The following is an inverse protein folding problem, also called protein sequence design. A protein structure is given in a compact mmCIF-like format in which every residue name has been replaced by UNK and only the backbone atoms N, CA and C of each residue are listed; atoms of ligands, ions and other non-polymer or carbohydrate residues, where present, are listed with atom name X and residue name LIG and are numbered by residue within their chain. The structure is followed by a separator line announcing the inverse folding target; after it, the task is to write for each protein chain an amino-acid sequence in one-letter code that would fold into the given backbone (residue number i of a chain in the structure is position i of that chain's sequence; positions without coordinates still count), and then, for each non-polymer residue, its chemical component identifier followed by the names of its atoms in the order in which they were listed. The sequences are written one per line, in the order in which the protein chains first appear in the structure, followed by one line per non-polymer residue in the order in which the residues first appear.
data_IF_731274178940
#
_entry.id   IF_731274178940
#
_cell.length_a   1.000
_cell.length_b   1.000
_cell.length_c   1.000
_cell.angle_alpha   90.00
_cell.angle_beta   90.00
_cell.angle_gamma   90.00
#
_symmetry.space_group_name_H-M   'P 1'
#
loop_
_entity.id
_entity.type
_entity.pdbx_description
1 polymer ?
#
# COMPACT_ATOMS: atom_id res chain seq x y z
N UNK A 1 12.56 14.35 7.92
CA UNK A 1 11.26 14.06 7.62
C UNK A 1 11.35 12.27 8.80
N UNK A 2 10.39 11.88 9.21
CA UNK A 2 10.17 10.84 9.78
C UNK A 2 9.30 9.60 9.02
N UNK A 3 9.12 8.52 8.70
CA UNK A 3 8.83 7.70 8.07
C UNK A 3 8.37 6.57 8.75
N UNK A 4 7.16 6.79 8.53
CA UNK A 4 6.37 4.97 8.88
C UNK A 4 5.73 4.72 7.55
N UNK A 5 6.22 3.16 8.51
CA UNK A 5 6.16 2.12 7.18
C UNK A 5 5.08 1.42 7.81
N UNK A 6 3.29 1.36 7.02
CA UNK A 6 2.44 0.27 7.77
C UNK A 6 2.04 -0.82 6.67
N UNK A 7 2.70 -1.64 7.83
CA UNK A 7 2.96 -3.15 7.20
C UNK A 7 1.32 -3.91 7.29
N UNK A 8 0.52 -4.15 6.48
CA UNK A 8 -0.74 -5.43 6.92
C UNK A 8 -0.18 -7.05 7.13
N UNK A 9 -0.28 -7.69 8.16
CA UNK A 9 -0.57 -8.85 8.32
C UNK A 9 -1.47 -10.05 8.10
N UNK A 10 -1.30 -10.83 7.92
CA UNK A 10 -2.45 -12.20 8.01
C UNK A 10 -1.36 -13.76 7.67
N UNK A 11 -1.54 -14.33 8.42
CA UNK A 11 -0.31 -15.51 7.81
C UNK A 11 0.69 -15.44 7.49
N UNK A 12 1.36 -14.51 7.37
CA UNK A 12 2.19 -14.10 6.78
C UNK A 12 3.77 -14.81 7.09
N UNK A 13 3.80 -15.86 7.55
CA UNK A 13 5.17 -16.84 8.37
C UNK A 13 6.12 -16.92 7.32
N UNK A 14 5.94 -17.46 5.85
CA UNK A 14 6.78 -17.15 5.11
C UNK A 14 7.49 -16.39 4.21
N UNK A 15 7.04 -15.64 4.54
CA UNK A 15 8.05 -14.26 3.46
C UNK A 15 8.20 -12.75 4.48
N UNK A 16 7.19 -12.89 5.54
CA UNK A 16 7.61 -11.48 6.84
C UNK A 16 8.84 -11.29 6.61
N UNK A 17 10.33 -12.61 7.21
CA UNK A 17 11.12 -12.24 7.52
C UNK A 17 12.09 -11.22 6.51
N UNK A 18 11.54 -11.94 5.04
CA UNK A 18 12.67 -11.07 4.20
C UNK A 18 12.08 -9.75 3.85
N UNK A 19 10.49 -9.52 4.31
CA UNK A 19 10.17 -8.08 3.59
C UNK A 19 10.30 -7.45 4.72
N UNK A 20 10.56 -7.82 6.12
CA UNK A 20 11.02 -6.61 7.21
C UNK A 20 12.43 -6.39 6.97
N UNK A 21 13.40 -7.38 6.59
CA UNK A 21 14.85 -7.61 6.41
C UNK A 21 15.24 -6.06 5.29
N UNK A 22 14.55 -6.05 4.62
CA UNK A 22 14.15 -5.60 3.42
C UNK A 22 14.10 -3.62 3.47
N UNK A 23 13.00 -3.94 4.40
CA UNK A 23 12.59 -2.81 4.84
C UNK A 23 13.52 -1.71 6.08
N UNK A 24 13.73 -2.98 6.90
CA UNK A 24 14.53 -2.25 8.39
C UNK A 24 15.90 -1.76 7.72
N UNK A 25 16.70 -2.28 6.46
CA UNK A 25 18.21 -1.87 6.32
C UNK A 25 18.09 -0.15 5.57
N UNK A 26 16.32 0.29 5.08
CA UNK A 26 16.67 1.40 4.61
C UNK A 26 16.08 2.35 5.68
N UNK A 27 15.78 2.02 7.14
CA UNK A 27 15.35 2.84 7.36
C UNK A 27 16.30 3.49 8.67
N UNK A 28 16.22 4.74 9.38
CA UNK A 28 16.78 5.73 10.56
C UNK A 28 16.35 4.77 11.83
N UNK A 29 16.96 5.33 12.49
CA UNK A 29 16.19 5.35 14.14
C UNK A 29 15.38 6.07 14.59
N UNK A 30 14.92 7.27 13.77
CA UNK A 30 13.99 7.73 13.85
C UNK A 30 12.49 7.34 13.83
N UNK A 31 12.83 6.44 12.15
CA UNK A 31 11.79 5.89 11.13
C UNK A 31 10.73 5.25 12.30
N UNK A 32 9.99 4.23 11.80
CA UNK A 32 8.80 3.17 12.62
C UNK A 32 8.26 2.16 11.45
N UNK A 33 8.15 0.91 11.35
CA UNK A 33 7.08 0.12 11.49
C UNK A 33 6.48 0.06 11.57
N UNK A 34 5.03 -0.15 11.53
CA UNK A 34 3.73 -0.35 12.11
C UNK A 34 2.96 -1.18 11.67
N UNK A 35 3.37 -2.52 12.30
CA UNK A 35 2.25 -3.85 11.28
C UNK A 35 1.01 -3.92 12.32
N UNK A 36 0.14 -4.37 11.53
CA UNK A 36 -1.04 -4.39 12.18
C UNK A 36 -1.72 -5.74 11.67
N UNK A 37 -1.71 -7.34 12.71
CA UNK A 37 -1.71 -8.20 12.24
C UNK A 37 -3.21 -8.60 12.59
N UNK A 38 -4.02 -9.01 11.18
CA UNK A 38 -5.34 -9.63 11.46
C UNK A 38 -4.90 -11.05 12.10
N UNK A 39 -5.25 -11.36 12.97
CA UNK A 39 -5.43 -13.00 13.90
C UNK A 39 -4.73 -13.38 13.38
N UNK A 40 -3.51 -13.64 13.27
CA UNK A 40 -1.95 -14.61 12.72
C UNK A 40 -2.42 -15.86 13.33
N UNK A 41 -2.74 -17.04 12.99
CA UNK A 41 -2.81 -18.41 13.72
C UNK A 41 -1.25 -19.04 13.33
N UNK A 42 -0.35 -19.07 12.34
CA UNK A 42 0.64 -18.96 12.16
C UNK A 42 1.75 -19.04 13.06
N UNK A 43 3.26 -18.87 12.61
CA UNK A 43 3.87 -18.11 13.04
C UNK A 43 4.59 -16.89 13.00
N UNK A 44 3.78 -15.90 12.39
CA UNK A 44 4.06 -14.58 11.71
C UNK A 44 4.75 -13.47 13.01
N UNK A 45 3.79 -13.54 14.08
CA UNK A 45 3.81 -12.76 15.21
C UNK A 45 5.29 -13.06 15.71
N UNK A 46 5.82 -14.78 16.05
CA UNK A 46 6.78 -14.76 16.38
C UNK A 46 8.19 -14.56 15.75
N UNK A 47 8.14 -14.59 14.52
CA UNK A 47 8.75 -13.96 13.80
C UNK A 47 9.26 -12.98 13.76
N UNK A 48 8.51 -11.73 13.88
CA UNK A 48 8.54 -10.25 13.77
C UNK A 48 8.69 -9.74 15.41
N UNK A 49 8.26 -10.93 15.95
CA UNK A 49 9.07 -10.69 17.75
C UNK A 49 10.79 -10.95 17.96
N UNK A 50 11.24 -11.64 17.05
CA UNK A 50 12.44 -12.26 17.02
C UNK A 50 13.40 -11.19 16.50
N UNK A 51 12.72 -10.34 15.70
CA UNK A 51 13.69 -9.11 14.91
C UNK A 51 14.06 -8.21 16.56
N UNK A 52 13.63 -8.39 17.59
CA UNK A 52 13.40 -7.54 18.66
C UNK A 52 14.54 -5.50 18.34
N UNK A 53 13.28 -5.19 16.97
CA UNK A 53 14.64 -4.00 17.08
C UNK A 53 13.11 -3.25 16.88
N UNK A 54 13.36 -1.56 17.56
CA UNK A 54 12.82 -0.63 18.65
C UNK A 54 11.81 -0.03 17.44
N UNK A 55 12.02 0.13 15.95
CA UNK A 55 11.10 0.80 15.43
C UNK A 55 10.46 -0.10 15.01
N UNK A 56 10.47 -1.74 15.37
CA UNK A 56 8.70 -2.50 14.81
C UNK A 56 7.52 -1.97 15.89
N UNK A 57 6.64 -1.87 15.69
CA UNK A 57 5.68 -1.70 16.44
C UNK A 57 4.22 -2.41 16.08
N UNK A 58 3.74 -3.31 16.32
CA UNK A 58 2.68 -4.15 16.16
C UNK A 58 1.73 -3.94 17.23
N UNK A 59 0.73 -3.81 16.56
CA UNK A 59 -1.20 -3.94 16.97
C UNK A 59 -1.45 -4.99 15.99
N UNK A 60 -2.45 -5.97 16.85
CA UNK A 60 -3.17 -6.72 16.94
C UNK A 60 -4.50 -6.58 16.71
N UNK A 61 -5.16 -6.84 15.53
CA UNK A 61 -6.60 -6.21 15.22
C UNK A 61 -7.10 -8.00 15.00
N UNK A 62 -8.47 -8.06 15.89
CA UNK A 62 -9.32 -8.54 15.92
C UNK A 62 -10.69 -8.07 15.32
N UNK A 63 -10.49 -8.59 14.37
CA UNK A 63 -11.76 -8.02 13.26
C UNK A 63 -12.08 -9.09 11.89
N UNK A 64 -13.10 -8.59 11.17
CA UNK A 64 -13.10 -9.46 10.20
C UNK A 64 -12.36 -9.36 9.60
N UNK A 65 -12.02 -10.75 8.49
CA UNK A 65 -10.80 -10.62 7.35
C UNK A 65 -11.03 -9.38 6.79
N UNK A 66 -10.22 -8.36 6.95
CA UNK A 66 -10.38 -7.39 5.53
C UNK A 66 -8.94 -6.73 5.50
N UNK A 67 -8.53 -6.97 4.75
CA UNK A 67 -7.31 -6.22 4.44
C UNK A 67 -7.13 -4.63 4.52
N UNK A 68 -8.62 -4.29 4.39
CA UNK A 68 -8.18 -2.75 3.84
C UNK A 68 -8.85 -2.03 5.31
N UNK A 69 -9.22 -3.03 6.43
CA UNK A 69 -9.45 -2.74 7.66
C UNK A 69 -7.66 -2.73 8.41
N UNK A 70 -7.10 -3.85 7.86
CA UNK A 70 -5.81 -4.25 8.62
C UNK A 70 -4.95 -2.84 8.01
N UNK A 71 -5.19 -2.44 7.06
CA UNK A 71 -4.31 -0.97 6.91
C UNK A 71 -4.85 0.55 7.22
N UNK A 72 -5.78 0.26 7.09
CA UNK A 72 -6.75 1.55 8.45
C UNK A 72 -6.26 1.22 9.73
N UNK A 73 -6.30 0.27 10.14
CA UNK A 73 -5.93 0.06 11.46
C UNK A 73 -4.14 0.30 11.73
N UNK A 74 -3.55 0.17 10.86
CA UNK A 74 -1.75 0.60 10.81
C UNK A 74 -2.01 2.20 10.40
N UNK A 75 -2.55 2.56 9.69
CA UNK A 75 -2.29 3.63 9.25
C UNK A 75 -2.57 4.79 10.19
N UNK A 76 -3.80 4.22 11.12
CA UNK A 76 -4.21 5.23 12.03
C UNK A 76 -3.23 5.04 13.42
N UNK A 77 -2.22 4.83 13.53
CA UNK A 77 -1.03 4.63 14.53
C UNK A 77 0.50 5.27 14.00
N UNK A 78 0.11 5.53 12.20
CA UNK A 78 1.72 5.45 11.83
C UNK A 78 1.59 7.08 12.72
N UNK A 79 2.90 7.86 13.11
CA UNK A 79 3.39 9.23 13.49
C UNK A 79 4.29 9.89 12.59
N UNK A 80 4.48 9.24 11.74
CA UNK A 80 5.27 10.05 10.94
C UNK A 80 5.10 10.70 9.28
N UNK A 81 6.22 11.80 9.24
CA UNK A 81 6.03 12.84 8.10
C UNK A 81 5.09 12.22 6.50
N UNK A 82 5.63 11.38 6.37
CA UNK A 82 5.81 10.49 5.36
C UNK A 82 5.33 8.89 5.29
N UNK A 83 4.68 8.13 4.59
CA UNK A 83 3.97 7.14 5.22
C UNK A 83 4.30 6.22 3.70
N UNK A 84 4.63 5.02 4.01
CA UNK A 84 4.56 3.74 2.65
C UNK A 84 3.86 2.45 3.62
N UNK A 85 2.71 2.46 2.31
CA UNK A 85 2.33 0.84 2.18
C UNK A 85 3.39 -0.10 2.18
N UNK A 86 2.71 -1.14 3.07
CA UNK A 86 3.98 -2.38 2.81
C UNK A 86 2.96 -3.64 2.77
N UNK A 87 2.71 -4.40 1.90
CA UNK A 87 2.23 -5.98 1.78
C UNK A 87 4.00 -6.72 2.78
N UNK A 88 3.33 -7.97 3.20
CA UNK A 88 4.25 -9.09 4.49
C UNK A 88 5.05 -10.08 3.30
N UNK A 89 4.77 -9.90 2.02
CA UNK A 89 5.03 -10.86 1.19
C UNK A 89 6.13 -9.98 0.46
N UNK A 90 6.40 -8.97 -0.12
CA UNK A 90 7.26 -8.40 -0.74
C UNK A 90 8.46 -8.23 -0.82
N UNK A 91 9.55 -7.66 -1.53
CA UNK A 91 10.70 -7.21 -0.95
C UNK A 91 11.15 -5.82 -1.27
N UNK A 92 11.43 -4.71 -0.44
CA UNK A 92 11.86 -3.72 -1.16
C UNK A 92 13.15 -4.07 -1.71
N UNK A 93 13.41 -3.04 -3.01
CA UNK A 93 14.95 -2.91 -2.92
C UNK A 93 15.85 -1.81 -2.62
N UNK A 94 16.58 -1.85 -2.38
CA UNK A 94 17.91 -1.04 -1.69
C UNK A 94 17.53 0.46 -1.56
N UNK A 95 17.24 1.08 -2.39
CA UNK A 95 17.11 2.58 -3.00
C UNK A 95 15.80 3.05 -2.98
N UNK A 96 14.54 2.27 -2.29
CA UNK A 96 13.15 2.61 -2.55
C UNK A 96 12.92 4.05 -1.19
N UNK A 97 13.22 3.96 -0.28
CA UNK A 97 13.12 4.91 0.97
C UNK A 97 13.86 6.27 0.13
N UNK A 98 15.25 5.72 -0.02
CA UNK A 98 15.69 7.41 -0.54
C UNK A 98 15.38 8.16 -1.86
N UNK A 99 14.88 7.06 -3.16
CA UNK A 99 14.25 7.76 -4.09
C UNK A 99 12.65 8.49 -3.54
N UNK A 100 11.88 7.29 -2.97
CA UNK A 100 11.12 7.93 -2.48
C UNK A 100 10.33 9.30 -1.91
N UNK A 101 11.35 9.72 -0.75
CA UNK A 101 11.35 10.66 -0.05
C UNK A 101 12.12 11.50 -0.73
N UNK A 102 13.12 11.93 -1.28
CA UNK A 102 13.58 12.61 -2.56
C UNK A 102 12.49 13.11 -3.03
N UNK A 103 11.38 12.56 -4.04
CA UNK A 103 10.10 12.46 -4.74
C UNK A 103 9.17 13.14 -4.10
N UNK A 104 9.22 12.92 -2.62
CA UNK A 104 8.13 13.88 -2.06
C UNK A 104 8.17 14.84 -0.85
N UNK A 105 9.89 15.66 -1.40
CA UNK A 105 9.83 16.88 -1.27
C UNK A 105 8.95 17.86 -2.42
N UNK A 106 8.60 17.26 -3.62
CA UNK A 106 7.99 17.90 -4.41
C UNK A 106 6.06 17.14 -5.09
N UNK A 107 5.97 16.31 -4.48
CA UNK A 107 4.59 15.70 -5.00
C UNK A 107 3.99 14.80 -3.38
N UNK A 108 3.09 14.86 -3.19
CA UNK A 108 1.95 14.59 -2.21
C UNK A 108 1.91 13.16 -1.87
N UNK A 109 1.99 12.27 -3.56
CA UNK A 109 1.99 11.08 -3.52
C UNK A 109 2.97 10.44 -4.40
N UNK A 110 3.64 9.47 -4.09
CA UNK A 110 4.64 8.65 -5.44
C UNK A 110 4.19 7.38 -5.54
N UNK A 111 3.81 7.30 -6.48
CA UNK A 111 3.96 5.39 -6.85
C UNK A 111 4.95 5.14 -7.84
N UNK A 112 5.60 3.93 -7.32
CA UNK A 112 6.71 3.61 -7.65
C UNK A 112 6.26 2.22 -9.09
N UNK A 113 7.20 1.98 -9.68
CA UNK A 113 6.97 0.86 -10.45
C UNK A 113 7.64 -0.43 -9.87
N UNK A 114 7.41 -1.72 -10.34
CA UNK A 114 7.54 -2.82 -9.37
C UNK A 114 7.55 -3.98 -10.45
N UNK A 115 9.00 -4.93 -10.06
CA UNK A 115 8.98 -6.29 -10.81
C UNK A 115 8.16 -7.23 -10.10
N UNK A 116 7.42 -7.89 -10.56
CA UNK A 116 6.70 -9.50 -10.44
C UNK A 116 7.26 -10.28 -10.56
N UNK A 117 7.52 -11.05 -9.40
CA UNK A 117 7.92 -12.03 -9.03
C UNK A 117 7.08 -13.31 -8.81
N UNK A 118 7.52 -14.36 -9.19
CA UNK A 118 6.95 -15.99 -8.04
C UNK A 118 7.52 -16.38 -6.82
N UNK A 119 7.34 -17.33 -6.06
CA UNK A 119 7.16 -17.81 -4.76
C UNK A 119 9.13 -18.10 -4.89
N UNK A 120 9.72 -18.17 -5.99
CA UNK A 120 11.12 -18.43 -6.02
C UNK A 120 12.01 -17.19 -6.12
N UNK A 121 11.43 -16.16 -6.23
CA UNK A 121 11.87 -15.15 -6.50
C UNK A 121 11.96 -14.94 -8.43
N UNK A 122 11.58 -15.77 -8.92
CA UNK A 122 11.59 -15.60 -10.41
C UNK A 122 11.04 -14.71 -10.98
N UNK A 123 11.49 -13.65 -12.05
CA UNK A 123 11.01 -12.86 -12.02
C UNK A 123 9.81 -12.88 -13.72
N UNK A 124 8.21 -12.88 -13.23
CA UNK A 124 7.60 -12.89 -14.24
C UNK A 124 7.21 -12.19 -14.59
N UNK A 125 7.25 -10.61 -14.73
CA UNK A 125 7.03 -9.65 -15.26
C UNK A 125 8.00 -8.87 -15.34
N UNK A 126 8.61 -7.65 -16.11
CA UNK A 126 9.94 -6.84 -15.57
C UNK A 126 9.38 -5.45 -15.39
N UNK A 127 8.00 -5.40 -15.40
CA UNK A 127 7.49 -3.66 -15.04
C UNK A 127 5.56 -4.13 -14.87
N UNK A 128 5.66 -3.59 -13.83
CA UNK A 128 3.96 -3.76 -13.18
C UNK A 128 3.26 -2.51 -14.16
N UNK A 129 3.96 -1.31 -14.60
CA UNK A 129 3.84 0.03 -15.48
C UNK A 129 3.19 -0.29 -16.64
N UNK A 130 4.32 -1.04 -17.21
CA UNK A 130 4.27 -1.30 -18.75
C UNK A 130 3.23 -2.44 -19.16
N UNK A 131 2.60 -3.57 -18.03
CA UNK A 131 1.57 -4.91 -18.15
C UNK A 131 0.52 -3.62 -17.56
N UNK A 132 -0.31 -2.57 -16.92
CA UNK A 132 -1.07 -2.00 -16.70
C UNK A 132 -1.42 -0.71 -17.06
N UNK A 133 0.11 -0.75 -18.40
CA UNK A 133 -0.47 0.91 -18.61
C UNK A 133 -0.93 1.88 -17.53
N UNK A 134 0.01 2.04 -16.26
CA UNK A 134 -0.31 2.93 -15.63
C UNK A 134 -0.05 3.81 -15.89
N UNK A 135 -0.32 5.02 -14.74
CA UNK A 135 -0.04 6.26 -15.20
C UNK A 135 -1.29 6.93 -14.38
N UNK A 136 -0.77 8.50 -14.53
CA UNK A 136 -1.75 9.83 -13.77
C UNK A 136 -2.92 9.72 -14.47
N UNK A 137 -4.36 10.87 -13.29
CA UNK A 137 -5.52 10.90 -13.82
C UNK A 137 -6.91 10.18 -13.12
N UNK A 138 -7.66 10.97 -12.86
CA UNK A 138 -8.49 10.50 -11.76
C UNK A 138 -9.69 9.69 -12.96
N UNK A 139 -9.60 10.14 -14.20
CA UNK A 139 -10.66 9.26 -15.23
C UNK A 139 -10.11 8.18 -15.64
N UNK A 140 -8.52 8.27 -15.61
CA UNK A 140 -7.95 6.89 -16.26
C UNK A 140 -7.75 5.94 -15.14
N UNK A 141 -7.82 5.95 -14.01
CA UNK A 141 -7.49 5.08 -12.54
C UNK A 141 -8.91 4.65 -12.27
N UNK A 142 -10.10 5.57 -12.28
CA UNK A 142 -11.42 5.12 -12.17
C UNK A 142 -11.84 4.12 -13.47
N UNK A 143 -10.92 3.80 -14.68
CA UNK A 143 -11.23 2.82 -15.41
C UNK A 143 -10.44 1.91 -15.44
N UNK A 144 -9.24 1.63 -14.58
CA UNK A 144 -7.89 1.32 -14.89
C UNK A 144 -7.00 1.60 -14.12
N UNK A 145 -7.17 0.77 -12.58
CA UNK A 145 -6.31 0.79 -11.37
C UNK A 145 -5.22 1.02 -11.65
N UNK A 146 -4.28 1.98 -11.20
CA UNK A 146 -2.55 1.87 -11.87
C UNK A 146 -2.02 1.62 -9.79
N UNK A 147 -2.72 2.17 -9.06
CA UNK A 147 -2.26 2.01 -7.85
C UNK A 147 -2.08 0.81 -7.55
N UNK A 148 -1.02 0.35 -6.82
CA UNK A 148 -0.89 -1.06 -6.16
C UNK A 148 0.23 -0.42 -4.67
N UNK A 149 -0.66 -0.63 -3.68
CA UNK A 149 -0.01 -0.15 -2.58
C UNK A 149 1.33 -0.49 -1.95
N UNK A 150 1.93 -1.81 -2.05
CA UNK A 150 3.09 -1.97 -1.67
C UNK A 150 4.38 -0.79 -2.58
N UNK A 151 3.77 -0.04 -3.75
CA UNK A 151 4.35 0.81 -4.69
C UNK A 151 4.33 2.15 -4.35
N UNK A 152 3.50 2.55 -3.39
CA UNK A 152 2.91 3.95 -2.51
C UNK A 152 3.85 4.17 -1.19
N UNK A 153 4.27 5.75 -1.78
CA UNK A 153 4.23 6.60 -0.50
C UNK A 153 3.85 7.91 -0.49
N UNK A 154 3.59 8.59 0.83
CA UNK A 154 2.70 10.00 0.32
C UNK A 154 2.96 10.39 1.44
N UNK A 155 2.68 11.88 1.66
CA UNK A 155 2.87 12.80 2.97
C UNK A 155 1.41 12.59 3.86
N UNK A 156 2.00 12.58 4.61
CA UNK A 156 0.95 12.16 6.36
C UNK A 156 -0.26 13.19 6.53
N UNK A 157 -0.11 14.35 5.61
CA UNK A 157 -1.48 14.98 5.25
C UNK A 157 -2.35 14.86 4.48
N UNK A 158 -1.67 14.16 3.15
CA UNK A 158 -2.77 12.75 2.50
C UNK A 158 -3.79 12.15 3.30
N UNK A 159 -3.36 11.22 4.37
CA UNK A 159 -3.48 10.94 5.48
C UNK A 159 -5.03 11.02 5.81
N UNK A 160 -5.20 12.31 6.34
CA UNK A 160 -6.27 13.11 7.16
C UNK A 160 -7.53 13.25 5.88
N UNK A 161 -6.99 13.46 4.77
CA UNK A 161 -8.11 13.20 3.69
C UNK A 161 -8.65 11.69 3.49
N UNK A 162 -7.94 10.72 3.93
CA UNK A 162 -7.82 9.60 3.54
C UNK A 162 -8.98 8.70 4.04
N UNK A 163 -8.29 9.04 5.65
CA UNK A 163 -9.01 8.41 6.54
C UNK A 163 -10.23 9.49 7.23
N UNK A 164 -11.47 8.64 7.03
CA UNK A 164 -10.97 7.05 7.60
C UNK A 164 -11.71 6.69 6.19
N UNK A 165 -11.64 5.30 6.10
CA UNK A 165 -12.04 4.50 4.58
C UNK A 165 -13.32 4.71 4.66
N UNK A 166 -14.29 4.90 3.22
CA UNK A 166 -15.84 4.65 3.33
C UNK A 166 -16.02 2.90 3.21
N UNK A 167 -16.93 2.95 4.40
CA UNK A 167 -17.31 1.57 3.98
C UNK A 167 -17.43 0.66 2.83
N UNK A 168 -17.92 1.22 1.61
CA UNK A 168 -17.71 0.40 0.01
C UNK A 168 -16.39 0.67 -0.28
N UNK A 169 -15.11 0.95 0.10
CA UNK A 169 -13.97 1.25 -0.26
C UNK A 169 -13.56 -0.30 -0.75
N UNK A 170 -13.26 -0.50 -2.63
CA UNK A 170 -12.78 -1.50 -3.29
C UNK A 170 -11.60 -2.03 -2.51
N UNK A 171 -10.49 -1.05 -2.79
CA UNK A 171 -9.55 -1.61 -1.49
C UNK A 171 -8.71 -0.13 -1.41
N UNK A 172 -7.69 -0.32 -0.36
CA UNK A 172 -7.03 1.08 0.32
C UNK A 172 -6.46 1.83 -0.33
N UNK A 173 -5.29 0.69 -1.38
CA UNK A 173 -4.40 1.79 -2.52
C UNK A 173 -5.21 2.33 -3.36
N UNK A 174 -6.46 1.91 -3.96
CA UNK A 174 -7.28 2.26 -4.79
C UNK A 174 -7.57 3.70 -4.84
N UNK A 175 -8.16 4.10 -3.37
CA UNK A 175 -8.94 4.96 -2.38
C UNK A 175 -7.88 5.93 -2.60
N UNK A 176 -6.91 5.64 -1.90
CA UNK A 176 -5.59 6.77 -1.45
C UNK A 176 -5.08 7.34 -2.67
N UNK A 177 -5.09 6.51 -3.65
CA UNK A 177 -4.42 6.80 -4.76
C UNK A 177 -5.35 7.98 -5.58
N UNK A 178 -6.91 7.70 -5.34
CA UNK A 178 -7.51 8.71 -6.22
C UNK A 178 -7.73 9.88 -4.92
N UNK A 179 -7.58 9.86 -3.45
CA UNK A 179 -7.01 11.20 -2.74
C UNK A 179 -6.24 11.82 -3.20
N UNK A 180 -4.96 11.01 -3.55
CA UNK A 180 -3.73 11.55 -3.92
C UNK A 180 -4.09 12.58 -5.47
N UNK A 181 -4.65 11.89 -6.07
CA UNK A 181 -5.13 12.42 -7.64
C UNK A 181 -5.65 13.79 -7.48
N UNK A 182 -6.70 13.86 -6.33
CA UNK A 182 -8.02 14.87 -6.13
C UNK A 182 -7.00 16.11 -5.49
N UNK A 183 -6.39 15.76 -4.29
CA UNK A 183 -6.38 16.98 -3.56
C UNK A 183 -4.32 16.85 -3.54
N UNK A 184 -3.89 16.21 -4.08
CA UNK A 184 -2.37 16.53 -4.07
C UNK A 184 -1.58 16.22 -5.39
N UNK A 185 -0.58 16.35 -5.47
CA UNK A 185 0.45 15.92 -6.55
C UNK A 185 0.85 14.52 -6.72
N UNK A 186 0.16 13.94 -7.64
CA UNK A 186 0.77 12.54 -8.00
C UNK A 186 1.52 12.36 -8.84
N UNK A 187 2.89 11.67 -8.65
CA UNK A 187 4.10 11.11 -9.14
C UNK A 187 3.81 9.33 -9.76
N UNK A 188 4.05 9.41 -10.95
CA UNK A 188 4.47 7.76 -11.28
C UNK A 188 5.71 7.81 -11.48
N UNK A 189 6.68 7.47 -10.64
CA UNK A 189 8.40 6.98 -10.83
C UNK A 189 8.20 5.66 -11.54
N UNK A 190 8.73 6.02 -13.12
CA UNK A 190 9.54 4.64 -13.42
C UNK A 190 10.17 3.53 -12.89
N UNK A 191 10.88 4.32 -11.62
CA UNK A 191 12.23 3.10 -11.16
C UNK A 191 11.44 2.25 -10.66
N UNK A 192 11.77 0.80 -10.92
CA UNK A 192 11.18 -0.58 -10.29
C UNK A 192 11.78 -0.61 -8.70
N UNK A 193 11.13 -0.32 -7.39
CA UNK A 193 11.47 -0.13 -6.05
C UNK A 193 10.61 -1.54 -5.11
N UNK A 194 10.17 -2.11 -6.21
CA UNK A 194 9.79 -3.52 -5.20
C UNK A 194 10.01 -4.82 -6.06
N UNK A 195 9.97 -5.70 -5.75
CA UNK A 195 10.00 -7.09 -6.25
C UNK A 195 8.21 -7.25 -5.65
N UNK A 196 7.41 -7.20 -6.19
CA UNK A 196 6.44 -8.05 -5.74
C UNK A 196 5.91 -9.00 -6.01
N UNK A 197 5.37 -9.77 -5.13
CA UNK A 197 5.52 -11.44 -5.55
C UNK A 197 4.00 -11.84 -5.38
N UNK A 198 3.77 -12.94 -6.07
CA UNK A 198 2.89 -13.25 -7.03
C UNK A 198 3.06 -15.05 -6.30
N UNK A 199 1.77 -15.72 -5.78
CA UNK A 199 1.16 -16.54 -5.12
C UNK A 199 -0.07 -17.00 -4.70
N UNK A 200 -0.50 -18.30 -4.82
CA UNK A 200 -1.93 -18.73 -4.51
C UNK A 200 -2.46 -18.24 -3.83
N UNK A 201 -2.06 -17.50 -2.51
CA UNK A 201 -2.51 -16.83 -1.35
C UNK A 201 -3.16 -15.11 -1.35
N UNK A 202 -2.50 -14.59 -2.14
CA UNK A 202 -2.16 -13.27 -2.20
C UNK A 202 -3.84 -13.25 -2.78
N UNK A 203 -4.42 -11.92 -1.83
CA UNK A 203 -5.24 -11.40 -1.55
C UNK A 203 -6.32 -10.75 -3.01
N UNK A 204 -4.87 -9.67 -3.45
CA UNK A 204 -5.11 -9.30 -5.07
C UNK A 204 -4.93 -10.05 -6.68
N UNK A 205 -5.79 -10.31 -7.44
CA UNK A 205 -5.48 -10.95 -8.72
C UNK A 205 -5.18 -9.38 -9.80
N UNK A 206 -4.58 -8.81 -9.14
CA UNK A 206 -4.02 -7.37 -9.73
C UNK A 206 -3.14 -7.60 -10.80
N UNK A 207 -2.87 -8.83 -11.37
CA UNK A 207 -1.99 -8.81 -12.92
C UNK A 207 -2.57 -10.03 -14.01
N UNK A 208 -4.01 -10.42 -13.05
CA UNK A 208 -4.59 -11.03 -14.42
C UNK A 208 -5.89 -10.50 -14.80
N UNK A 209 -6.84 -10.72 -15.62
CA UNK A 209 -7.80 -10.52 -16.07
C UNK A 209 -9.28 -10.97 -14.70
N UNK A 210 -9.49 -9.36 -13.90
CA UNK A 210 -10.79 -9.56 -12.93
C UNK A 210 -11.46 -10.53 -13.41
N UNK A 211 -11.78 -11.10 -12.47
CA UNK A 211 -13.00 -12.49 -13.14
C UNK A 211 -14.17 -11.66 -12.14
N UNK A 212 -14.38 -10.36 -11.53
CA UNK A 212 -15.81 -9.63 -11.63
C UNK A 212 -16.63 -9.18 -13.25
N UNK A 213 -17.49 -9.62 -12.62
CA UNK A 213 -18.71 -9.39 -14.17
C UNK A 213 -18.71 -7.81 -14.16
N UNK A 214 -19.39 -7.61 -15.33
CA UNK A 214 -18.92 -6.36 -16.13
C UNK A 214 -20.21 -5.49 -14.99
N UNK A 215 -20.69 -5.64 -14.48
CA UNK A 215 -21.80 -5.33 -13.50
C UNK A 215 -21.09 -4.98 -12.07
N UNK A 216 -20.75 -5.81 -12.08
CA UNK A 216 -19.56 -5.79 -10.43
C UNK A 216 -18.69 -4.53 -10.65
N UNK A 217 -17.93 -4.30 -11.75
CA UNK A 217 -17.11 -3.68 -11.87
C UNK A 217 -17.69 -1.79 -12.27
N UNK A 218 -18.32 -1.88 -12.67
CA UNK A 218 -19.15 -0.62 -12.84
C UNK A 218 -19.95 -0.32 -11.54
N UNK A 219 -20.73 -1.00 -10.65
CA UNK A 219 -21.00 -0.91 -9.25
C UNK A 219 -19.76 -0.20 -8.17
N UNK A 220 -18.59 -0.57 -8.75
CA UNK A 220 -17.38 -0.27 -8.01
C UNK A 220 -16.83 1.07 -8.28
N UNK A 221 -17.03 1.22 -9.55
CA UNK A 221 -16.54 2.29 -10.19
C UNK A 221 -17.86 3.59 -9.61
N UNK A 222 -19.21 3.23 -10.14
CA UNK A 222 -19.73 4.47 -9.12
C UNK A 222 -19.81 4.61 -7.75
N UNK A 223 -19.38 3.68 -6.74
CA UNK A 223 -19.88 3.69 -5.13
C UNK A 223 -18.50 4.43 -5.28
N UNK A 224 -17.30 4.36 -5.76
CA UNK A 224 -16.43 5.40 -5.52
C UNK A 224 -16.33 6.42 -5.87
N UNK A 225 -16.48 6.79 -7.39
CA UNK A 225 -16.76 8.07 -7.82
C UNK A 225 -17.68 8.74 -6.82
N UNK A 226 -18.83 8.41 -6.27
CA UNK A 226 -19.79 8.62 -5.23
C UNK A 226 -18.96 8.88 -3.81
N UNK A 227 -17.99 8.13 -3.54
CA UNK A 227 -17.39 8.49 -2.08
C UNK A 227 -16.26 9.21 -2.16
N UNK A 228 -15.82 9.56 -3.46
CA UNK A 228 -14.97 10.38 -3.84
C UNK A 228 -15.33 11.92 -3.00
N UNK A 229 -16.58 11.88 -4.25
CA UNK A 229 -17.74 13.69 -4.19
C UNK A 229 -18.18 14.13 -3.01
N UNK A 230 -18.24 12.62 -1.63
CA UNK A 230 -18.87 13.01 -0.79
C UNK A 230 -17.53 13.15 0.01
N UNK A 231 -16.39 12.80 -0.20
CA UNK A 231 -15.17 12.97 0.77
C UNK A 231 -14.97 14.58 -0.16
N UNK A 232 -14.95 15.10 -1.07
CA UNK A 232 -14.57 16.38 -1.70
C UNK A 232 -15.60 17.67 -1.09
N UNK A 233 -17.29 17.07 -0.88
CA UNK A 233 -17.86 17.74 0.17
C UNK A 233 -17.67 18.33 1.55
N UNK A 234 -16.89 16.75 2.61
CA UNK A 234 -16.27 16.49 3.67
C UNK A 234 -15.49 17.89 4.14
N UNK A 235 -14.17 17.47 2.94
CA UNK A 235 -13.24 18.19 3.11
C UNK A 235 -12.78 19.90 2.99
N UNK A 236 -14.34 20.25 2.08
CA UNK A 236 -14.55 21.77 2.16
C UNK A 236 -14.95 22.78 3.79
N UNK A 237 -15.32 22.00 4.17
CA UNK A 237 -15.82 22.05 5.76
C UNK A 237 -14.68 22.28 6.88
N UNK A 238 -13.34 21.77 6.55
CA UNK A 238 -12.50 21.24 7.42
C UNK A 238 -11.38 22.42 7.10
#
# INVERSE_FOLDING_TARGET
MKASVCLATHNGAKYIAVQLESILKQLSENDEVIISDESSTDRTLDIIKNFKDKRIKVYEHNGLYSPILNFENALKKASGDIIFLSDQDDIWLDNKVEVMVKLLLSYDLVVSDCMLIDENETVLKDSFFKCRKSGPGIIHNLIRNSFLGCCMAFDSKLLIKALPFPRSTPMHDMWIGMIGELFGKTYFCEEKLVKYRRHAENTSKTSEKSANSLIKKIQIRISLAYNILKRCIEVKHY
#
